data_IF_036834388829
#
_entry.id   IF_036834388829
#
_cell.length_a   1.000
_cell.length_b   1.000
_cell.length_c   1.000
_cell.angle_alpha   90.00
_cell.angle_beta   90.00
_cell.angle_gamma   90.00
#
_symmetry.space_group_name_H-M   'P 1'
#
loop_
_entity.id
_entity.type
_entity.pdbx_description
1 polymer ?
#
# COMPACT_ATOMS: atom_id res chain seq x y z
N UNK A 1 26.66 -69.49 -71.56
CA UNK A 1 27.76 -69.80 -73.44
C UNK A 1 26.75 -68.84 -74.26
N UNK A 2 28.16 -68.39 -74.64
CA UNK A 2 27.54 -67.38 -76.32
C UNK A 2 27.02 -67.99 -77.06
N UNK A 3 26.51 -67.60 -77.49
CA UNK A 3 25.76 -68.01 -79.31
C UNK A 3 26.08 -66.73 -80.43
N UNK A 4 26.09 -67.48 -81.37
CA UNK A 4 26.51 -66.86 -83.00
C UNK A 4 25.42 -66.10 -84.05
N UNK A 5 25.79 -65.38 -84.63
CA UNK A 5 25.52 -65.29 -85.92
C UNK A 5 24.18 -64.23 -86.76
N UNK A 6 25.14 -63.87 -87.51
CA UNK A 6 23.96 -63.11 -88.72
C UNK A 6 23.91 -61.50 -88.57
N UNK A 7 23.73 -60.64 -89.51
CA UNK A 7 24.10 -61.07 -91.12
C UNK A 7 23.91 -59.47 -91.48
N UNK A 8 24.62 -58.97 -92.36
CA UNK A 8 24.31 -58.53 -93.75
C UNK A 8 24.03 -57.21 -93.71
N UNK A 9 23.98 -56.19 -94.46
CA UNK A 9 23.59 -55.08 -95.62
C UNK A 9 23.23 -53.99 -94.58
N UNK A 10 23.39 -52.45 -95.29
CA UNK A 10 24.19 -52.10 -96.10
C UNK A 10 23.24 -50.84 -96.79
N UNK A 11 22.96 -49.66 -96.38
CA UNK A 11 22.61 -48.28 -97.36
C UNK A 11 23.32 -47.15 -96.12
N UNK A 12 24.06 -46.33 -96.66
CA UNK A 12 23.93 -45.67 -98.29
C UNK A 12 23.55 -44.33 -97.95
N UNK A 13 24.95 -43.54 -97.53
CA UNK A 13 24.22 -42.08 -97.13
C UNK A 13 24.01 -41.19 -99.08
N UNK A 14 23.19 -40.81 -99.07
CA UNK A 14 22.72 -40.36 -100.09
C UNK A 14 21.81 -39.03 -99.78
N UNK A 15 23.16 -38.09 -99.37
CA UNK A 15 22.14 -36.23 -99.79
C UNK A 15 21.35 -36.54 -100.91
N UNK A 16 20.28 -35.51 -100.56
CA UNK A 16 19.44 -34.79 -101.63
C UNK A 16 19.12 -33.84 -101.06
N UNK A 17 20.02 -33.08 -101.12
CA UNK A 17 19.60 -31.43 -100.90
C UNK A 17 18.62 -31.20 -101.92
N UNK A 18 17.63 -31.15 -101.70
CA UNK A 18 16.69 -30.30 -102.87
C UNK A 18 16.87 -28.47 -102.80
N UNK A 19 17.12 -28.33 -103.66
CA UNK A 19 17.56 -26.72 -104.03
C UNK A 19 15.95 -26.13 -104.18
N UNK A 20 15.52 -25.91 -103.11
CA UNK A 20 14.58 -24.79 -103.16
C UNK A 20 14.31 -23.68 -101.91
N UNK A 21 15.27 -22.57 -102.79
CA UNK A 21 14.96 -21.00 -102.08
C UNK A 21 14.55 -20.80 -100.92
N UNK A 22 15.16 -20.72 -99.99
CA UNK A 22 14.75 -19.80 -98.72
C UNK A 22 16.31 -19.49 -98.21
N UNK A 23 16.35 -18.10 -98.10
CA UNK A 23 17.36 -17.26 -97.80
C UNK A 23 17.05 -17.04 -96.29
N UNK A 24 17.63 -17.23 -95.22
CA UNK A 24 16.93 -17.82 -93.82
C UNK A 24 18.13 -17.62 -92.81
N UNK A 25 18.72 -16.79 -92.12
CA UNK A 25 19.50 -16.76 -91.39
C UNK A 25 19.64 -17.80 -90.08
N UNK A 26 20.70 -17.18 -88.83
CA UNK A 26 20.96 -18.20 -87.85
C UNK A 26 19.27 -18.92 -86.95
N UNK A 27 18.58 -20.15 -86.75
CA UNK A 27 17.13 -20.50 -86.83
C UNK A 27 16.77 -19.79 -85.31
N UNK A 28 17.56 -19.30 -84.42
CA UNK A 28 16.80 -18.67 -83.20
C UNK A 28 16.45 -17.29 -83.60
N UNK A 29 17.18 -16.32 -84.76
CA UNK A 29 16.81 -15.24 -85.27
C UNK A 29 16.23 -14.93 -86.55
N UNK A 30 15.51 -16.42 -86.67
CA UNK A 30 14.22 -15.57 -87.66
C UNK A 30 13.19 -15.35 -87.34
N UNK A 31 13.13 -13.62 -87.98
CA UNK A 31 11.83 -12.79 -87.51
C UNK A 31 10.32 -12.88 -87.44
N UNK A 32 9.71 -13.95 -88.60
CA UNK A 32 8.96 -14.79 -88.72
C UNK A 32 8.75 -15.46 -87.44
N UNK A 33 9.56 -15.75 -86.21
CA UNK A 33 8.87 -16.48 -85.41
C UNK A 33 8.76 -16.11 -83.93
N UNK A 34 9.20 -14.51 -83.86
CA UNK A 34 9.43 -13.53 -82.70
C UNK A 34 7.47 -13.40 -82.53
N UNK A 35 7.05 -12.93 -83.39
CA UNK A 35 5.62 -12.70 -82.94
C UNK A 35 5.13 -14.30 -82.29
N UNK A 36 5.41 -15.01 -82.38
CA UNK A 36 4.83 -16.39 -81.77
C UNK A 36 5.72 -16.31 -80.42
N UNK A 37 6.68 -16.27 -80.25
CA UNK A 37 7.58 -16.14 -78.85
C UNK A 37 6.72 -14.81 -78.06
N UNK A 38 6.37 -13.89 -78.48
CA UNK A 38 6.27 -12.80 -77.87
C UNK A 38 4.92 -13.16 -77.03
N UNK A 39 3.79 -13.58 -78.13
CA UNK A 39 2.65 -14.16 -77.71
C UNK A 39 2.69 -15.02 -76.89
N UNK A 40 3.70 -16.17 -76.69
CA UNK A 40 3.44 -17.51 -76.03
C UNK A 40 4.22 -16.94 -74.27
N UNK A 41 5.00 -15.72 -74.49
CA UNK A 41 5.79 -14.80 -73.75
C UNK A 41 4.88 -14.48 -72.86
N UNK A 42 3.67 -13.09 -73.39
CA UNK A 42 2.94 -12.56 -73.10
C UNK A 42 2.00 -13.68 -72.06
N UNK A 43 1.45 -14.61 -72.80
CA UNK A 43 0.50 -15.56 -71.97
C UNK A 43 1.04 -16.10 -70.55
N UNK A 44 2.75 -16.60 -70.62
CA UNK A 44 3.02 -16.91 -69.97
C UNK A 44 3.36 -16.00 -68.73
N UNK A 45 3.06 -14.58 -68.99
CA UNK A 45 3.76 -13.68 -67.98
C UNK A 45 2.25 -13.46 -67.15
N UNK A 46 0.85 -13.16 -68.28
CA UNK A 46 -0.43 -13.25 -67.47
C UNK A 46 -0.71 -13.75 -66.52
N UNK A 47 -0.06 -15.63 -67.37
CA UNK A 47 -0.64 -16.91 -66.07
C UNK A 47 0.44 -16.41 -64.90
N UNK A 48 1.49 -15.68 -65.11
CA UNK A 48 2.19 -15.95 -63.71
C UNK A 48 2.13 -14.64 -63.34
N UNK A 49 1.21 -13.47 -63.29
CA UNK A 49 0.93 -12.21 -62.88
C UNK A 49 -0.33 -12.93 -62.18
N UNK A 50 -1.24 -13.23 -62.44
CA UNK A 50 -2.96 -14.16 -62.25
C UNK A 50 -2.41 -14.79 -60.58
N UNK A 51 -1.50 -15.84 -61.43
CA UNK A 51 -0.48 -15.96 -59.54
C UNK A 51 -0.25 -15.75 -58.65
N UNK A 52 0.85 -14.85 -59.24
CA UNK A 52 0.94 -13.81 -58.06
C UNK A 52 0.44 -12.81 -57.39
N UNK A 53 -0.35 -12.59 -58.10
CA UNK A 53 -1.78 -11.27 -57.42
C UNK A 53 -2.65 -11.96 -56.68
N UNK A 54 -2.96 -13.56 -57.19
CA UNK A 54 -3.84 -13.52 -56.56
C UNK A 54 -3.52 -14.83 -55.51
N UNK A 55 -2.49 -14.94 -55.34
CA UNK A 55 -1.88 -16.37 -54.23
C UNK A 55 -0.82 -15.49 -53.40
N UNK A 56 0.45 -15.34 -54.12
CA UNK A 56 1.67 -14.51 -53.60
C UNK A 56 1.34 -13.37 -52.55
N UNK A 57 0.93 -12.81 -53.25
CA UNK A 57 0.29 -11.37 -52.43
C UNK A 57 -0.68 -10.77 -51.31
N UNK A 58 -1.37 -11.98 -51.46
CA UNK A 58 -2.32 -11.80 -50.20
C UNK A 58 -1.99 -12.86 -49.33
N UNK A 59 -0.98 -13.58 -49.57
CA UNK A 59 -0.08 -13.91 -48.13
C UNK A 59 1.05 -13.61 -47.72
N UNK A 60 1.38 -12.41 -48.43
CA UNK A 60 2.53 -11.72 -47.50
C UNK A 60 1.71 -10.45 -47.21
N UNK A 61 0.46 -10.19 -47.79
CA UNK A 61 -0.03 -9.08 -46.85
C UNK A 61 -0.58 -9.71 -45.62
N UNK A 62 -0.96 -10.48 -45.83
CA UNK A 62 -1.89 -11.78 -44.55
C UNK A 62 -1.24 -11.48 -43.19
N UNK A 63 0.09 -11.72 -43.51
CA UNK A 63 1.75 -11.69 -42.83
C UNK A 63 1.90 -10.75 -42.18
N UNK A 64 2.03 -9.64 -43.33
CA UNK A 64 1.91 -8.06 -42.40
C UNK A 64 1.09 -7.67 -41.40
N UNK A 65 -0.01 -7.83 -41.86
CA UNK A 65 -1.59 -7.80 -41.10
C UNK A 65 -1.81 -8.49 -39.92
N UNK A 66 -1.17 -9.31 -39.54
CA UNK A 66 -1.22 -10.71 -38.36
C UNK A 66 -0.06 -9.65 -37.72
N UNK A 67 1.15 -9.44 -37.95
CA UNK A 67 2.02 -8.72 -36.85
C UNK A 67 1.89 -7.09 -37.16
N UNK A 68 0.99 -6.18 -37.63
CA UNK A 68 0.34 -5.07 -37.56
C UNK A 68 -0.43 -5.95 -36.11
N UNK A 69 -1.44 -6.35 -36.24
CA UNK A 69 -2.66 -6.72 -35.06
C UNK A 69 -2.03 -7.41 -34.04
N UNK A 70 -1.11 -8.07 -33.95
CA UNK A 70 -0.64 -8.64 -32.75
C UNK A 70 0.39 -7.35 -32.15
N UNK A 71 1.16 -6.64 -33.35
CA UNK A 71 1.75 -5.22 -32.14
C UNK A 71 0.76 -4.48 -31.56
N UNK A 72 -0.53 -4.24 -31.92
CA UNK A 72 -1.33 -3.17 -31.80
C UNK A 72 -1.77 -3.79 -30.56
N UNK A 73 -2.40 -5.11 -30.71
CA UNK A 73 -3.10 -5.92 -29.80
C UNK A 73 -2.06 -5.85 -28.08
N UNK A 74 -0.71 -6.50 -28.12
CA UNK A 74 0.44 -6.75 -27.40
C UNK A 74 0.22 -4.74 -26.97
N UNK A 75 0.65 -3.92 -27.46
CA UNK A 75 0.58 -2.28 -27.31
C UNK A 75 -0.45 -1.90 -26.57
N UNK A 76 -1.73 -2.18 -27.10
CA UNK A 76 -2.69 -1.80 -26.42
C UNK A 76 -3.29 -3.10 -25.11
N UNK A 77 -3.00 -4.30 -25.24
CA UNK A 77 -2.86 -5.14 -23.39
C UNK A 77 -1.72 -4.19 -22.25
N UNK A 78 -0.52 -4.22 -23.00
CA UNK A 78 0.48 -2.71 -22.27
C UNK A 78 -0.24 -1.66 -21.30
N UNK A 79 -0.75 -1.02 -22.49
CA UNK A 79 -1.04 0.47 -22.18
C UNK A 79 -2.28 -0.07 -20.78
N UNK A 80 -3.01 -1.20 -21.13
CA UNK A 80 -4.31 -1.37 -20.20
C UNK A 80 -3.45 -1.39 -18.57
N UNK A 81 -2.67 -2.76 -18.96
CA UNK A 81 -1.82 -3.49 -17.57
C UNK A 81 -1.11 -1.82 -16.92
N UNK A 82 -0.41 -1.04 -17.79
CA UNK A 82 -0.02 0.24 -17.31
C UNK A 82 -1.27 1.22 -16.28
N UNK A 83 -2.17 1.57 -16.93
CA UNK A 83 -3.15 2.15 -16.48
C UNK A 83 -3.38 1.30 -15.45
N UNK A 84 -3.91 -0.11 -15.53
CA UNK A 84 -4.41 -0.76 -14.29
C UNK A 84 -3.05 -0.23 -13.32
N UNK A 85 -2.00 -0.59 -13.48
CA UNK A 85 -1.13 -0.33 -12.08
C UNK A 85 -0.84 1.09 -11.99
N UNK A 86 -0.77 2.12 -12.65
CA UNK A 86 -1.14 3.59 -12.28
C UNK A 86 -2.32 3.72 -11.26
N UNK A 87 -3.81 3.36 -11.73
CA UNK A 87 -5.01 3.34 -10.95
C UNK A 87 -4.70 2.94 -9.26
N UNK A 88 -4.25 1.09 -9.30
CA UNK A 88 -3.61 0.71 -8.12
C UNK A 88 -2.55 1.33 -7.78
N UNK A 89 -1.70 2.18 -7.62
CA UNK A 89 -0.45 2.84 -7.34
C UNK A 89 -1.49 3.55 -6.26
N UNK A 90 -2.36 4.89 -7.40
CA UNK A 90 -3.18 6.08 -6.99
C UNK A 90 -3.84 5.43 -5.97
N UNK A 91 -4.79 4.31 -5.72
CA UNK A 91 -5.54 3.64 -5.02
C UNK A 91 -4.75 3.52 -3.53
N UNK A 92 -3.82 2.89 -3.60
CA UNK A 92 -2.99 2.73 -2.28
C UNK A 92 -2.19 3.20 -1.68
N UNK A 93 -1.62 4.49 -2.39
CA UNK A 93 -0.80 5.59 -1.89
C UNK A 93 -2.15 6.87 -1.16
N UNK A 94 -3.01 6.93 -1.75
CA UNK A 94 -4.38 7.89 -0.96
C UNK A 94 -5.18 6.99 0.29
N UNK A 95 -4.55 5.69 -0.07
CA UNK A 95 -5.50 4.74 1.31
C UNK A 95 -4.43 4.95 2.65
N UNK A 96 -2.87 4.75 1.69
CA UNK A 96 -1.84 5.09 2.89
C UNK A 96 -1.47 6.85 3.48
N UNK A 97 -1.88 7.42 2.61
CA UNK A 97 -2.10 8.85 3.11
C UNK A 97 -3.29 8.87 4.59
N UNK A 98 -4.25 8.22 3.87
CA UNK A 98 -6.00 8.65 4.58
C UNK A 98 -5.68 7.65 5.97
N UNK A 99 -4.62 6.24 5.98
CA UNK A 99 -4.69 5.75 7.37
C UNK A 99 -3.17 6.33 8.03
N UNK A 100 -2.38 7.09 7.34
CA UNK A 100 -1.79 7.66 7.95
C UNK A 100 -2.53 9.26 9.15
N UNK A 101 -3.40 9.67 8.57
CA UNK A 101 -4.02 10.72 8.88
C UNK A 101 -5.12 9.84 9.73
N UNK A 102 -5.38 9.07 9.73
CA UNK A 102 -6.50 8.96 10.54
C UNK A 102 -5.55 8.16 12.12
N UNK A 103 -3.96 7.57 11.64
CA UNK A 103 -3.61 7.00 13.15
C UNK A 103 -3.07 8.61 13.83
N UNK A 104 -2.81 9.34 12.66
CA UNK A 104 -2.38 10.72 13.63
C UNK A 104 -3.27 11.57 14.78
N UNK A 105 -4.56 11.43 13.85
CA UNK A 105 -6.17 11.89 14.43
C UNK A 105 -6.21 10.73 15.70
N UNK A 106 -5.92 9.54 15.41
CA UNK A 106 -6.49 8.72 17.17
C UNK A 106 -5.35 8.90 17.87
N UNK A 107 -4.25 9.33 17.48
CA UNK A 107 -2.80 9.46 18.35
C UNK A 107 -3.43 10.80 19.18
N UNK A 108 -3.82 11.98 18.68
CA UNK A 108 -4.02 12.96 19.06
C UNK A 108 -5.23 13.46 19.74
N UNK A 109 -5.95 12.58 19.58
CA UNK A 109 -7.71 12.30 20.20
C UNK A 109 -7.22 11.49 21.83
N UNK A 110 -6.00 10.44 21.45
CA UNK A 110 -6.49 9.51 22.40
C UNK A 110 -5.05 10.48 23.62
N UNK A 111 -4.27 11.34 23.37
CA UNK A 111 -3.81 12.27 24.16
C UNK A 111 -4.63 13.64 24.98
N UNK A 112 -5.55 13.76 24.08
CA UNK A 112 -6.29 14.96 24.30
C UNK A 112 -7.18 14.53 25.66
N UNK A 113 -7.53 12.99 25.76
CA UNK A 113 -8.57 12.16 26.52
C UNK A 113 -8.04 11.87 27.40
N UNK A 114 -6.76 11.25 27.48
CA UNK A 114 -5.71 11.07 28.65
C UNK A 114 -5.27 12.41 29.54
N UNK A 115 -5.31 13.85 29.06
CA UNK A 115 -5.15 14.84 29.55
C UNK A 115 -6.14 15.48 30.02
N UNK A 116 -7.36 15.28 29.80
CA UNK A 116 -8.67 15.53 30.32
C UNK A 116 -9.07 14.32 31.09
N UNK A 117 -8.77 13.02 31.11
CA UNK A 117 -8.73 12.33 32.04
C UNK A 117 -7.80 12.79 33.22
N UNK A 118 -6.53 13.19 32.83
CA UNK A 118 -5.25 13.82 34.05
C UNK A 118 -5.93 14.38 35.00
N UNK A 119 -6.67 15.44 34.12
CA UNK A 119 -6.85 16.78 35.09
C UNK A 119 -7.77 16.74 36.08
N UNK A 120 -9.03 16.00 34.89
CA UNK A 120 -10.21 15.86 36.07
C UNK A 120 -9.62 15.03 37.55
N UNK A 121 -8.80 13.93 37.12
CA UNK A 121 -8.55 12.60 38.37
C UNK A 121 -7.51 14.12 39.28
N UNK A 122 -6.58 14.55 38.91
CA UNK A 122 -5.97 15.75 39.61
C UNK A 122 -6.91 16.13 40.54
N UNK A 123 -7.84 17.09 39.95
CA UNK A 123 -8.54 17.94 40.77
C UNK A 123 -9.50 17.21 41.63
N UNK A 124 -10.53 15.96 41.16
CA UNK A 124 -10.74 15.11 42.41
C UNK A 124 -10.05 15.09 43.36
N UNK A 125 -8.91 14.63 43.15
CA UNK A 125 -7.95 14.41 44.19
C UNK A 125 -7.47 15.32 44.80
N UNK A 126 -7.09 16.24 44.71
CA UNK A 126 -6.66 17.91 45.51
C UNK A 126 -8.22 18.12 46.01
N UNK A 127 -9.59 18.11 45.68
CA UNK A 127 -10.76 18.23 46.69
C UNK A 127 -11.11 17.29 47.48
N UNK A 128 -10.42 16.22 47.19
CA UNK A 128 -10.26 14.67 48.07
C UNK A 128 -9.41 15.07 49.76
N UNK A 129 -8.09 15.63 48.77
CA UNK A 129 -7.22 15.77 49.71
C UNK A 129 -7.03 16.89 50.75
N UNK A 130 -8.29 18.09 50.24
CA UNK A 130 -8.50 19.33 51.03
C UNK A 130 -9.42 18.52 51.97
N UNK A 131 -10.21 18.04 51.81
CA UNK A 131 -11.51 17.62 52.86
C UNK A 131 -10.77 16.98 53.87
N UNK A 132 -10.22 15.71 53.26
CA UNK A 132 -9.10 15.26 54.27
C UNK A 132 -8.07 15.96 55.20
N UNK A 133 -7.85 17.13 54.53
CA UNK A 133 -6.88 18.33 55.77
C UNK A 133 -7.45 18.79 56.64
N UNK A 134 -8.59 19.02 55.86
CA UNK A 134 -9.84 19.89 56.99
C UNK A 134 -10.02 19.17 58.26
N UNK A 135 -10.70 17.98 57.74
CA UNK A 135 -11.08 16.94 58.92
C UNK A 135 -9.80 16.50 59.60
N UNK A 136 -8.76 16.40 58.88
CA UNK A 136 -7.65 15.99 60.09
C UNK A 136 -7.59 16.78 61.12
N UNK A 137 -7.27 19.04 60.60
CA UNK A 137 -7.13 20.28 61.07
C UNK A 137 -8.28 19.80 62.27
N UNK A 138 -9.15 19.58 61.57
CA UNK A 138 -10.45 19.73 63.32
C UNK A 138 -10.35 18.65 64.14
N UNK A 139 -10.01 17.27 63.48
CA UNK A 139 -9.92 16.36 64.67
C UNK A 139 -8.40 16.58 65.70
N UNK A 140 -7.22 17.27 64.95
CA UNK A 140 -6.28 17.97 65.86
C UNK A 140 -6.63 19.14 66.78
N UNK A 141 -7.52 19.86 66.62
CA UNK A 141 -8.37 21.16 67.15
C UNK A 141 -8.91 20.60 68.55
N UNK A 142 -10.03 19.59 68.01
CA UNK A 142 -10.70 18.75 69.02
C UNK A 142 -9.69 17.83 70.48
N UNK A 143 -8.49 17.26 69.82
CA UNK A 143 -8.03 16.28 70.33
C UNK A 143 -6.80 17.75 71.42
N UNK A 144 -6.56 19.00 70.81
CA UNK A 144 -6.06 19.78 71.62
C UNK A 144 -6.53 19.98 72.68
N UNK A 145 -7.93 20.41 72.28
CA UNK A 145 -9.12 21.10 73.23
C UNK A 145 -9.22 20.22 74.43
N UNK A 146 -9.90 19.00 73.80
CA UNK A 146 -9.91 17.81 74.88
C UNK A 146 -8.28 17.35 76.15
N UNK A 147 -7.48 17.82 75.31
CA UNK A 147 -6.16 17.68 76.02
C UNK A 147 -5.73 18.28 77.07
N UNK A 148 -5.91 20.31 76.90
CA UNK A 148 -6.03 21.51 77.63
C UNK A 148 -7.12 20.95 78.41
N UNK A 149 -8.11 20.56 78.24
CA UNK A 149 -9.19 20.59 79.37
C UNK A 149 -8.51 19.64 80.34
N UNK A 150 -8.08 18.19 80.40
CA UNK A 150 -7.65 17.08 80.97
C UNK A 150 -6.54 17.65 82.09
N UNK A 151 -5.63 18.71 81.56
CA UNK A 151 -4.20 19.52 82.09
C UNK A 151 -5.27 20.43 83.13
N UNK A 152 -6.15 20.82 82.27
CA UNK A 152 -7.27 21.88 83.54
C UNK A 152 -7.28 21.58 84.74
N UNK A 153 -7.75 20.26 84.65
CA UNK A 153 -8.66 19.38 85.38
C UNK A 153 -7.55 18.44 86.69
N UNK A 154 -6.50 17.81 85.84
CA UNK A 154 -5.67 17.47 86.34
C UNK A 154 -4.58 18.88 87.51
N UNK A 155 -4.64 19.66 87.02
CA UNK A 155 -3.83 21.18 87.67
C UNK A 155 -5.47 21.50 89.13
N UNK A 156 -6.35 21.60 89.00
CA UNK A 156 -7.38 21.74 89.89
C UNK A 156 -7.29 20.78 90.84
N UNK A 157 -7.13 19.68 90.26
CA UNK A 157 -7.39 18.17 91.46
C UNK A 157 -5.72 18.55 92.06
N UNK A 158 -4.81 18.34 91.85
CA UNK A 158 -3.59 18.74 92.10
C UNK A 158 -3.54 19.80 93.21
N UNK A 159 -4.10 21.13 92.91
CA UNK A 159 -4.03 22.05 93.71
C UNK A 159 -5.29 22.02 94.89
N UNK A 160 -6.54 21.47 94.77
CA UNK A 160 -7.01 21.19 95.55
C UNK A 160 -6.73 20.12 96.71
N UNK A 161 -6.43 19.37 96.14
CA UNK A 161 -4.97 17.97 97.42
C UNK A 161 -4.12 18.66 97.81
N UNK A 162 -3.21 20.13 97.18
CA UNK A 162 -2.42 20.44 98.08
C UNK A 162 -2.90 21.52 99.02
N UNK A 163 -3.89 21.99 98.66
CA UNK A 163 -4.54 22.92 99.82
C UNK A 163 -5.37 22.48 101.14
N UNK A 164 -5.59 21.24 100.52
CA UNK A 164 -6.48 20.14 101.63
C UNK A 164 -5.36 19.84 102.62
N UNK A 165 -4.31 19.32 102.43
CA UNK A 165 -3.20 18.64 102.88
C UNK A 165 -2.24 19.93 103.33
N UNK A 166 -2.37 21.33 103.23
CA UNK A 166 -1.65 22.46 104.23
C UNK A 166 -2.56 22.90 104.92
N UNK A 167 -4.13 23.09 104.78
CA UNK A 167 -4.86 23.41 105.80
C UNK A 167 -5.87 22.72 106.52
N UNK A 168 -5.43 21.31 106.06
CA UNK A 168 -6.53 20.38 106.77
C UNK A 168 -7.90 20.70 106.68
N UNK A 169 -8.37 21.49 105.78
CA UNK A 169 -9.62 21.89 105.36
C UNK A 169 -9.95 21.58 103.69
N UNK A 170 -10.83 20.98 103.44
CA UNK A 170 -11.76 20.38 102.50
C UNK A 170 -11.70 21.98 101.74
N UNK A 171 -11.18 22.29 100.47
CA UNK A 171 -11.40 23.91 99.74
C UNK A 171 -12.88 23.72 98.60
N UNK A 172 -13.22 24.62 98.83
CA UNK A 172 -14.48 24.69 97.79
C UNK A 172 -13.93 24.55 96.53
N UNK A 173 -14.62 23.70 95.62
CA UNK A 173 -14.13 23.29 94.76
C UNK A 173 -14.32 24.47 93.26
N UNK A 174 -14.94 25.59 93.54
CA UNK A 174 -15.48 26.72 92.66
C UNK A 174 -14.25 27.80 92.97
N UNK A 175 -14.11 27.76 94.05
CA UNK A 175 -12.21 28.77 93.98
C UNK A 175 -11.43 28.11 93.74
N UNK A 176 -11.02 27.08 93.66
CA UNK A 176 -10.02 26.35 93.21
C UNK A 176 -10.01 26.33 91.60
N UNK A 177 -11.00 25.93 91.37
CA UNK A 177 -11.51 26.16 89.67
C UNK A 177 -10.90 27.74 89.32
N UNK A 178 -11.68 28.52 89.60
CA UNK A 178 -11.44 30.11 89.33
C UNK A 178 -10.22 30.45 89.61
N UNK A 179 -9.33 30.12 90.66
CA UNK A 179 -7.85 30.13 90.29
C UNK A 179 -7.28 29.73 89.61
N UNK A 180 -7.46 28.66 89.66
CA UNK A 180 -6.45 27.70 87.97
C UNK A 180 -6.74 28.47 86.66
N UNK A 181 -7.87 29.13 86.54
CA UNK A 181 -8.74 29.80 85.31
C UNK A 181 -7.79 31.01 85.25
N UNK A 182 -7.82 31.49 86.98
CA UNK A 182 -6.75 32.72 86.23
C UNK A 182 -5.87 33.10 85.73
N UNK A 183 -4.50 31.54 86.37
CA UNK A 183 -3.28 31.24 85.78
C UNK A 183 -3.28 31.39 84.72
N UNK A 184 -4.28 29.78 84.13
CA UNK A 184 -4.55 29.87 82.31
C UNK A 184 -4.59 30.86 81.61
N UNK A 185 -5.16 32.19 81.97
CA UNK A 185 -5.28 32.92 80.87
C UNK A 185 -4.66 34.09 81.12
N UNK A 186 -3.18 34.24 82.30
CA UNK A 186 -2.35 35.22 82.45
C UNK A 186 -1.35 34.37 81.35
#
# INVERSE_FOLDING_TARGET
MAESHGGAKGTGAHTEADGGHHGGGFPPFESSTFASQLVSLAIAFVALYLIVSRFALPRVGGAIEARQNKIEGDLAEAQKLKDQSEAALKAYEGELASARARAQAIGNESREKANAQAEAERKALEEQLSAKLAEAEKTIASTRATAMSNVRGIAADAAGTIVQQLTGVVPDATSVNAAVDATLKG
#
